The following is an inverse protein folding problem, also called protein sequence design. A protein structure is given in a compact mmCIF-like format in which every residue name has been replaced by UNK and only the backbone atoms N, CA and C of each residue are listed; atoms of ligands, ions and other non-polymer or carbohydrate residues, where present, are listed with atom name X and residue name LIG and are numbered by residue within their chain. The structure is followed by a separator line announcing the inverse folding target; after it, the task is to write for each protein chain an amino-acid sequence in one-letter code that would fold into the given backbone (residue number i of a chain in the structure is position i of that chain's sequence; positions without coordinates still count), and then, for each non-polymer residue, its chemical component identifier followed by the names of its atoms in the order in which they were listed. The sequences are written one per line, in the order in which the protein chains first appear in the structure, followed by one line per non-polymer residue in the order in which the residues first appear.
data_IF_557491573498
#
_entry.id   IF_557491573498
#
_cell.length_a   1.000
_cell.length_b   1.000
_cell.length_c   1.000
_cell.angle_alpha   90.00
_cell.angle_beta   90.00
_cell.angle_gamma   90.00
#
_symmetry.space_group_name_H-M   'P 1'
#
loop_
_entity.id
_entity.type
_entity.pdbx_description
1 polymer ?
#
# COMPACT_ATOMS: atom_id res chain seq x y z
N UNK A 1 33.60 -44.54 -5.92
CA UNK A 1 33.31 -44.38 -3.84
C UNK A 1 34.04 -43.00 -3.66
N UNK A 2 35.66 -43.05 -4.21
CA UNK A 2 36.93 -41.96 -3.71
C UNK A 2 36.33 -40.45 -4.77
N UNK A 3 36.25 -40.87 -5.99
CA UNK A 3 35.95 -39.41 -6.75
C UNK A 3 35.17 -39.23 -6.63
N UNK A 4 33.45 -39.39 -6.29
CA UNK A 4 32.52 -38.79 -6.00
C UNK A 4 32.43 -37.96 -4.65
N UNK A 5 33.18 -38.49 -3.59
CA UNK A 5 33.55 -37.69 -2.55
C UNK A 5 34.07 -36.29 -2.92
N UNK A 6 35.01 -36.32 -3.72
CA UNK A 6 36.29 -35.14 -4.39
C UNK A 6 35.07 -34.52 -5.08
N UNK A 7 34.16 -34.49 -6.01
CA UNK A 7 33.35 -34.20 -6.87
C UNK A 7 32.26 -33.25 -5.50
N UNK A 8 31.70 -33.85 -4.92
CA UNK A 8 31.12 -33.71 -3.46
C UNK A 8 31.25 -32.38 -2.60
N UNK A 9 33.06 -32.52 -2.49
CA UNK A 9 33.48 -31.37 -1.54
C UNK A 9 33.60 -30.53 -2.50
N UNK A 10 34.10 -30.23 -3.82
CA UNK A 10 34.22 -29.46 -4.77
C UNK A 10 32.80 -28.57 -4.99
N UNK A 11 31.93 -29.06 -5.25
CA UNK A 11 30.48 -28.67 -5.35
C UNK A 11 30.04 -27.72 -3.75
N UNK A 12 29.93 -28.58 -2.94
CA UNK A 12 30.49 -27.44 -1.50
C UNK A 12 30.91 -26.40 -1.66
N UNK A 13 32.10 -26.69 -2.09
CA UNK A 13 33.04 -25.24 -1.97
C UNK A 13 32.30 -24.09 -2.76
N UNK A 14 32.03 -24.61 -3.84
CA UNK A 14 31.48 -23.33 -4.86
C UNK A 14 30.02 -23.16 -4.16
N UNK A 15 29.39 -24.00 -3.81
CA UNK A 15 28.12 -23.32 -3.20
C UNK A 15 27.94 -22.33 -2.06
N UNK A 16 29.32 -22.79 -1.55
CA UNK A 16 29.74 -21.73 -0.25
C UNK A 16 30.48 -20.45 -0.70
N UNK A 17 31.15 -20.83 -1.59
CA UNK A 17 31.51 -19.36 -2.11
C UNK A 17 30.64 -18.48 -2.99
N UNK A 18 29.83 -18.72 -3.18
CA UNK A 18 28.55 -18.16 -4.15
C UNK A 18 27.50 -17.57 -3.04
N UNK A 19 27.05 -18.77 -2.06
CA UNK A 19 26.29 -17.78 -0.66
C UNK A 19 27.58 -17.23 -0.35
N UNK A 20 28.66 -17.18 0.25
CA UNK A 20 29.51 -15.40 1.00
C UNK A 20 29.26 -14.68 -0.30
N UNK A 21 29.54 -14.54 -1.20
CA UNK A 21 29.47 -13.27 -2.42
C UNK A 21 28.15 -12.84 -2.07
N UNK A 22 26.65 -13.78 -2.26
CA UNK A 22 25.13 -13.41 -2.16
C UNK A 22 24.82 -12.16 -0.47
N UNK A 23 25.86 -13.11 0.32
CA UNK A 23 26.21 -12.17 1.67
C UNK A 23 26.60 -11.00 1.54
N UNK A 24 28.06 -11.13 0.91
CA UNK A 24 28.42 -9.69 1.24
C UNK A 24 27.79 -8.40 0.08
N UNK A 25 27.25 -9.07 -1.01
CA UNK A 25 26.15 -8.11 -2.13
C UNK A 25 24.86 -7.27 -0.62
N UNK A 26 24.01 -8.67 -0.31
CA UNK A 26 23.90 -7.95 0.22
C UNK A 26 23.53 -6.99 1.85
N UNK A 27 25.00 -7.75 2.34
CA UNK A 27 25.05 -6.71 3.24
C UNK A 27 25.45 -5.25 2.83
N UNK A 28 25.75 -5.11 1.87
CA UNK A 28 26.35 -3.74 0.59
C UNK A 28 24.84 -2.87 0.42
N UNK A 29 24.00 -3.57 0.15
CA UNK A 29 22.67 -3.29 -0.30
C UNK A 29 21.95 -2.37 1.00
N UNK A 30 22.65 -3.22 2.03
CA UNK A 30 21.74 -2.48 3.21
C UNK A 30 22.16 -1.69 3.89
N UNK A 31 23.25 -1.51 3.64
CA UNK A 31 24.56 -0.25 4.05
C UNK A 31 24.01 0.63 3.60
N UNK A 32 23.79 0.57 1.85
CA UNK A 32 23.45 2.07 1.17
C UNK A 32 22.02 2.18 1.79
N UNK A 33 21.19 1.28 1.67
CA UNK A 33 19.84 1.53 2.21
C UNK A 33 19.72 2.84 3.80
N UNK A 34 20.46 2.45 4.32
CA UNK A 34 20.53 2.71 5.72
C UNK A 34 21.39 4.07 5.71
N UNK A 35 22.13 3.85 4.61
CA UNK A 35 22.79 5.59 4.30
C UNK A 35 21.81 6.62 3.98
N UNK A 36 21.08 6.40 3.05
CA UNK A 36 19.72 7.26 2.57
C UNK A 36 18.78 7.31 3.44
N UNK A 37 18.47 6.45 3.80
CA UNK A 37 17.61 6.95 5.24
C UNK A 37 17.69 7.49 6.22
N UNK A 38 19.35 7.60 6.45
CA UNK A 38 19.47 8.74 7.56
C UNK A 38 20.29 9.99 6.50
N UNK A 39 20.44 10.14 5.03
CA UNK A 39 19.87 11.28 4.14
C UNK A 39 18.48 11.80 4.58
N UNK A 40 17.43 11.11 4.58
CA UNK A 40 16.06 11.56 3.89
C UNK A 40 15.81 12.22 5.27
N UNK A 41 16.83 11.21 6.47
CA UNK A 41 16.01 11.81 8.11
C UNK A 41 16.94 12.72 8.41
N UNK A 42 17.44 13.53 7.83
CA UNK A 42 18.94 14.39 7.99
C UNK A 42 18.15 16.23 7.12
N UNK A 43 17.55 15.21 6.17
CA UNK A 43 16.80 16.49 5.51
C UNK A 43 15.68 17.22 6.23
N UNK A 44 16.01 18.59 6.49
CA UNK A 44 15.07 19.78 7.45
C UNK A 44 13.76 19.49 6.55
N UNK A 45 12.98 19.26 7.51
CA UNK A 45 11.37 19.18 7.04
C UNK A 45 11.24 20.52 6.54
N UNK A 46 10.65 20.80 4.90
CA UNK A 46 10.06 21.73 4.82
C UNK A 46 8.77 22.30 5.46
N UNK A 47 9.00 23.79 5.96
CA UNK A 47 8.21 23.75 7.53
C UNK A 47 6.93 24.41 6.79
N UNK A 48 5.72 23.21 6.63
CA UNK A 48 4.63 23.41 6.22
C UNK A 48 3.88 25.17 6.61
N UNK A 49 3.88 25.77 6.17
CA UNK A 49 3.52 27.10 6.50
C UNK A 49 2.26 27.23 7.72
N UNK A 50 1.90 27.78 8.67
CA UNK A 50 0.70 27.73 9.26
C UNK A 50 -0.37 28.33 9.03
N UNK A 51 -1.37 27.37 8.41
CA UNK A 51 -2.68 27.41 7.84
C UNK A 51 -3.26 28.02 8.59
N UNK A 52 -3.75 29.38 8.86
CA UNK A 52 -4.21 30.02 9.85
C UNK A 52 -6.00 30.12 9.50
N UNK A 53 -6.64 29.01 9.67
CA UNK A 53 -8.37 28.94 9.02
C UNK A 53 -9.11 30.30 10.04
N UNK A 54 -9.66 30.93 9.19
CA UNK A 54 -11.05 31.52 9.82
C UNK A 54 -12.00 30.73 9.55
N UNK A 55 -12.60 30.62 11.17
CA UNK A 55 -13.86 30.40 11.26
C UNK A 55 -15.18 31.04 10.57
N UNK A 56 -15.77 30.99 9.66
CA UNK A 56 -17.05 31.41 9.40
C UNK A 56 -17.93 30.57 10.11
N UNK A 57 -19.16 30.97 10.98
CA UNK A 57 -20.32 30.01 11.34
C UNK A 57 -21.17 29.63 10.42
N UNK A 58 -21.32 28.27 10.28
CA UNK A 58 -21.99 27.97 9.29
C UNK A 58 -23.56 27.19 10.72
N UNK A 59 -24.65 28.37 10.66
CA UNK A 59 -25.74 27.45 11.14
C UNK A 59 -26.17 26.54 10.59
N UNK A 60 -26.35 25.64 11.02
CA UNK A 60 -26.89 24.13 10.84
C UNK A 60 -27.96 23.80 11.34
N UNK A 61 -29.40 24.12 10.38
CA UNK A 61 -30.39 23.84 10.57
C UNK A 61 -31.29 22.53 9.86
N UNK A 62 -31.23 21.03 10.92
CA UNK A 62 -32.06 20.38 10.69
C UNK A 62 -30.98 18.70 10.76
N UNK A 63 -30.28 17.87 12.21
CA UNK A 63 -29.76 16.94 12.71
C UNK A 63 -30.43 15.63 12.22
N UNK A 64 -30.47 15.29 10.93
CA UNK A 64 -31.14 14.19 9.93
C UNK A 64 -29.96 13.32 9.83
N UNK A 65 -29.16 12.61 9.83
CA UNK A 65 -27.98 12.03 9.84
C UNK A 65 -27.80 10.88 10.31
N UNK A 66 -27.40 9.12 10.27
CA UNK A 66 -26.99 8.39 10.21
C UNK A 66 -26.14 7.76 10.59
N UNK A 67 -25.38 7.88 11.66
CA UNK A 67 -23.42 7.98 12.13
C UNK A 67 -23.20 6.58 11.32
N UNK A 68 -22.72 6.82 9.92
CA UNK A 68 -21.58 5.80 9.48
C UNK A 68 -20.02 5.66 9.94
N UNK A 69 -20.11 4.83 10.88
CA UNK A 69 -18.65 4.58 11.67
C UNK A 69 -18.15 3.91 10.76
N UNK A 70 -17.50 4.30 9.41
CA UNK A 70 -16.54 3.91 8.67
C UNK A 70 -15.10 3.62 9.15
N UNK A 71 -14.49 2.26 9.47
CA UNK A 71 -13.35 2.60 9.88
C UNK A 71 -12.35 2.57 9.05
N UNK A 72 -11.39 3.78 8.21
CA UNK A 72 -11.30 4.08 7.00
C UNK A 72 -9.45 3.23 7.45
N UNK A 73 -8.94 2.21 6.63
CA UNK A 73 -7.60 1.86 7.42
C UNK A 73 -6.54 2.92 6.92
N UNK A 74 -6.59 3.67 6.11
CA UNK A 74 -5.77 4.52 5.37
C UNK A 74 -5.50 5.43 6.60
N UNK A 75 -6.04 5.54 7.70
CA UNK A 75 -5.82 6.63 8.26
C UNK A 75 -4.92 6.43 9.69
N UNK A 76 -4.53 5.37 9.65
CA UNK A 76 -3.92 5.14 11.03
C UNK A 76 -2.34 5.88 10.90
N UNK A 77 -2.61 7.06 11.34
CA UNK A 77 -1.50 7.61 12.01
C UNK A 77 -1.76 8.96 12.49
N UNK A 78 -3.25 9.34 13.23
CA UNK A 78 -3.47 9.98 14.59
C UNK A 78 -3.93 11.30 13.96
N UNK A 79 -4.30 11.55 12.74
CA UNK A 79 -5.43 12.72 12.14
C UNK A 79 -6.33 12.09 12.27
N UNK A 80 -7.03 13.07 13.53
CA UNK A 80 -8.49 13.22 14.00
C UNK A 80 -9.42 13.26 11.99
N UNK A 81 -10.37 12.55 12.24
CA UNK A 81 -11.17 12.58 10.97
C UNK A 81 -11.49 13.23 10.47
N UNK A 82 -11.16 13.51 9.14
CA UNK A 82 -11.75 14.53 8.13
C UNK A 82 -12.41 13.33 7.59
N UNK A 83 -13.76 13.12 7.67
CA UNK A 83 -14.57 12.94 6.67
C UNK A 83 -14.61 13.18 5.09
N UNK A 84 -13.71 12.50 4.72
CA UNK A 84 -12.87 13.05 3.11
C UNK A 84 -14.11 12.60 2.42
N UNK A 85 -15.09 13.88 2.51
CA UNK A 85 -15.60 14.18 1.79
C UNK A 85 -15.19 15.18 1.00
N UNK A 86 -14.01 14.89 0.33
CA UNK A 86 -13.39 15.80 -1.11
C UNK A 86 -14.45 16.44 -1.94
N UNK A 87 -14.58 17.66 -1.35
CA UNK A 87 -15.79 18.17 -2.60
C UNK A 87 -14.80 17.72 -4.31
N UNK A 88 -16.28 16.89 -4.68
CA UNK A 88 -15.75 16.43 -6.06
C UNK A 88 -14.78 17.24 -6.75
N UNK A 89 -15.36 18.60 -6.56
CA UNK A 89 -14.60 20.02 -7.68
C UNK A 89 -13.40 20.04 -7.70
N UNK A 90 -12.30 19.22 -6.16
CA UNK A 90 -11.29 20.12 -6.03
C UNK A 90 -9.86 19.15 -6.37
N UNK A 91 -10.62 17.78 -6.80
CA UNK A 91 -9.76 16.87 -7.46
C UNK A 91 -10.22 17.27 -8.71
N UNK A 92 -9.48 18.58 -9.58
CA UNK A 92 -9.65 18.46 -11.33
C UNK A 92 -8.88 17.02 -11.22
N UNK A 93 -9.99 16.04 -12.11
CA UNK A 93 -9.68 15.19 -12.86
C UNK A 93 -8.26 15.50 -14.07
N UNK A 94 -7.57 14.19 -13.24
CA UNK A 94 -6.18 14.95 -13.79
C UNK A 94 -6.49 14.64 -15.41
N UNK A 95 -6.15 15.78 -16.30
CA UNK A 95 -6.33 15.83 -17.60
C UNK A 95 -6.10 14.43 -18.50
N UNK A 96 -5.94 13.76 -17.87
CA UNK A 96 -4.87 12.16 -18.57
C UNK A 96 -5.91 10.84 -17.91
N UNK A 97 -7.29 11.07 -17.37
CA UNK A 97 -7.79 10.06 -17.51
C UNK A 97 -8.61 9.79 -19.08
N UNK A 98 -8.20 11.15 -19.88
CA UNK A 98 -9.00 11.01 -21.28
C UNK A 98 -7.26 10.82 -21.98
N UNK A 99 -6.53 10.29 -21.87
CA UNK A 99 -5.47 10.82 -22.48
C UNK A 99 -4.76 8.87 -22.93
N UNK A 100 -5.52 8.07 -22.18
CA UNK A 100 -5.40 6.78 -22.33
C UNK A 100 -6.14 5.54 -21.44
N UNK A 101 -7.14 5.99 -21.80
CA UNK A 101 -8.86 4.83 -20.95
C UNK A 101 -7.91 3.10 -20.65
N UNK A 102 -7.62 2.85 -21.58
CA UNK A 102 -7.32 1.70 -21.87
C UNK A 102 -6.11 1.13 -21.00
N UNK A 103 -5.39 1.86 -20.85
CA UNK A 103 -4.06 1.76 -19.47
C UNK A 103 -5.01 1.69 -17.92
N UNK A 104 -5.37 2.91 -18.33
CA UNK A 104 -6.53 2.64 -16.85
C UNK A 104 -6.73 1.49 -16.25
N UNK A 105 -8.24 0.92 -17.39
CA UNK A 105 -8.72 0.31 -17.16
C UNK A 105 -7.98 -1.09 -16.81
N UNK A 106 -6.37 -1.20 -17.54
CA UNK A 106 -6.03 -2.37 -17.82
C UNK A 106 -5.34 -2.76 -16.13
N UNK A 107 -5.32 -1.52 -15.57
CA UNK A 107 -4.64 -1.48 -13.83
C UNK A 107 -6.06 -2.02 -13.08
N UNK A 108 -6.89 -1.30 -13.33
CA UNK A 108 -8.68 -1.21 -12.50
C UNK A 108 -8.44 -3.13 -12.67
N UNK A 109 -8.95 -3.79 -14.00
CA UNK A 109 -9.26 -4.86 -13.85
C UNK A 109 -8.40 -5.34 -13.17
N UNK A 110 -6.91 -5.24 -13.46
CA UNK A 110 -6.18 -6.44 -12.62
C UNK A 110 -6.13 -6.38 -10.99
N UNK A 111 -6.37 -5.20 -10.72
CA UNK A 111 -6.30 -5.07 -9.28
C UNK A 111 -7.97 -5.34 -8.72
N UNK A 112 -8.68 -5.48 -9.55
CA UNK A 112 -10.32 -6.12 -8.90
C UNK A 112 -10.15 -7.80 -9.16
N UNK A 113 -9.07 -8.34 -9.69
CA UNK A 113 -8.98 -9.45 -9.97
C UNK A 113 -7.86 -10.34 -9.01
N UNK A 114 -6.89 -9.60 -8.68
CA UNK A 114 -6.35 -9.53 -7.42
C UNK A 114 -7.45 -9.78 -6.19
N UNK A 115 -8.29 -8.71 -5.88
CA UNK A 115 -8.97 -8.53 -4.81
C UNK A 115 -10.16 -9.58 -4.65
N UNK A 116 -10.12 -10.24 -5.59
CA UNK A 116 -11.43 -11.31 -5.99
C UNK A 116 -10.51 -12.67 -5.67
N UNK A 117 -9.78 -12.63 -6.14
CA UNK A 117 -8.80 -13.99 -5.61
C UNK A 117 -7.75 -14.15 -4.80
N UNK A 118 -7.43 -13.29 -4.43
CA UNK A 118 -5.96 -12.94 -3.06
C UNK A 118 -6.20 -12.54 -2.17
N UNK A 119 -6.76 -11.44 -2.38
CA UNK A 119 -7.33 -10.22 -1.22
C UNK A 119 -8.00 -11.48 0.46
N UNK A 120 -8.79 -12.40 0.23
CA UNK A 120 -8.92 -13.66 0.84
C UNK A 120 -7.65 -14.19 1.71
N UNK A 121 -7.06 -14.49 1.02
CA UNK A 121 -6.14 -15.55 1.33
C UNK A 121 -4.48 -14.16 2.19
N UNK A 122 -4.50 -13.45 1.56
CA UNK A 122 -4.16 -12.51 1.90
C UNK A 122 -4.38 -11.94 3.36
N UNK A 123 -5.64 -11.87 3.84
CA UNK A 123 -6.64 -11.56 4.95
C UNK A 123 -6.26 -12.82 6.55
N UNK A 124 -6.56 -13.52 5.59
CA UNK A 124 -6.02 -14.73 6.77
C UNK A 124 -4.33 -14.99 6.26
N UNK A 125 -3.82 -14.59 5.82
CA UNK A 125 -2.42 -14.55 6.22
C UNK A 125 -1.96 -13.63 7.32
N UNK A 126 -2.47 -12.08 7.74
CA UNK A 126 -2.38 -11.45 8.59
C UNK A 126 -3.16 -11.77 9.96
N UNK A 127 -3.99 -12.45 9.82
CA UNK A 127 -4.82 -13.09 10.71
C UNK A 127 -3.86 -14.01 11.67
N UNK A 128 -2.89 -14.32 10.85
CA UNK A 128 -2.47 -15.70 11.67
C UNK A 128 -0.75 -15.07 12.18
N UNK A 129 -0.59 -14.03 11.26
CA UNK A 129 0.53 -13.48 12.15
C UNK A 129 0.50 -12.29 12.85
N UNK A 130 -0.98 -11.56 13.07
CA UNK A 130 -1.12 -10.71 14.40
C UNK A 130 -2.21 -11.61 15.29
N UNK A 131 -2.19 -12.99 14.98
CA UNK A 131 -2.80 -13.33 15.79
C UNK A 131 -4.66 -13.41 16.12
N UNK A 132 -5.32 -12.41 15.12
CA UNK A 132 -6.41 -12.39 15.40
C UNK A 132 -7.34 -12.65 14.87
N UNK A 133 -8.10 -13.71 14.78
CA UNK A 133 -9.07 -14.13 13.73
C UNK A 133 -10.11 -13.14 13.88
N UNK A 134 -10.58 -13.43 12.31
CA UNK A 134 -11.50 -12.60 12.10
C UNK A 134 -12.68 -13.32 12.14
N UNK A 135 -13.85 -12.93 12.42
CA UNK A 135 -15.54 -13.32 11.57
C UNK A 135 -15.36 -13.09 10.23
N UNK A 136 -16.22 -14.18 9.38
CA UNK A 136 -16.26 -13.87 7.81
C UNK A 136 -16.90 -12.76 7.23
N UNK A 137 -17.98 -12.07 8.17
CA UNK A 137 -18.68 -11.01 7.73
C UNK A 137 -17.43 -9.67 7.76
N UNK A 138 -16.44 -10.04 8.71
CA UNK A 138 -15.75 -8.84 8.70
C UNK A 138 -14.46 -8.60 7.86
N UNK A 139 -14.22 -10.00 7.40
CA UNK A 139 -13.44 -10.23 6.17
C UNK A 139 -13.91 -9.80 4.71
N UNK A 140 -15.33 -9.97 4.53
CA UNK A 140 -15.72 -9.30 3.63
C UNK A 140 -16.29 -7.93 3.43
N UNK A 141 -16.43 -7.25 4.18
CA UNK A 141 -16.76 -6.26 4.67
C UNK A 141 -15.31 -5.41 4.20
N UNK A 142 -13.95 -5.64 4.83
CA UNK A 142 -12.63 -5.20 4.37
C UNK A 142 -12.23 -5.03 3.07
N UNK A 143 -12.62 -6.38 2.29
CA UNK A 143 -12.06 -6.38 0.59
C UNK A 143 -13.32 -5.60 0.30
N UNK A 144 -14.84 -5.42 0.79
CA UNK A 144 -15.59 -4.72 0.05
C UNK A 144 -15.18 -3.16 -0.12
N UNK A 145 -14.25 -2.57 1.28
CA UNK A 145 -14.35 -1.43 1.59
C UNK A 145 -12.43 -0.76 0.40
N UNK A 146 -11.75 -1.46 0.72
CA UNK A 146 -10.64 -1.86 -0.61
C UNK A 146 -11.27 -1.99 -1.44
N UNK A 147 -12.10 -2.14 -1.76
CA UNK A 147 -12.33 -2.37 -3.61
C UNK A 147 -12.47 -0.79 -4.01
N UNK A 148 -14.01 -0.24 -2.85
CA UNK A 148 -14.54 1.11 -3.00
C UNK A 148 -13.60 2.39 -3.28
N UNK A 149 -12.50 1.94 -2.06
CA UNK A 149 -11.37 3.07 -1.99
C UNK A 149 -10.37 3.10 -3.16
N UNK A 150 -10.16 1.79 -3.49
CA UNK A 150 -9.06 1.85 -4.87
C UNK A 150 -9.53 2.37 -5.76
N UNK A 151 -10.50 2.38 -6.61
CA UNK A 151 -11.30 3.13 -7.37
C UNK A 151 -10.85 4.57 -7.35
N UNK A 152 -11.18 5.01 -6.73
CA UNK A 152 -10.60 6.57 -6.44
C UNK A 152 -8.83 6.96 -5.65
N UNK A 153 -8.26 6.11 -5.53
CA UNK A 153 -6.66 5.66 -5.01
C UNK A 153 -5.66 5.72 -6.43
N UNK A 154 -5.87 5.32 -7.22
CA UNK A 154 -5.70 5.05 -9.22
C UNK A 154 -4.98 6.26 -9.20
N UNK A 155 -5.87 7.17 -9.22
CA UNK A 155 -4.83 8.63 -10.08
C UNK A 155 -3.71 9.24 -8.82
N UNK A 156 -3.98 8.76 -7.52
CA UNK A 156 -2.24 9.42 -6.94
C UNK A 156 -1.39 8.73 -7.22
N UNK A 157 -1.64 7.35 -7.31
CA UNK A 157 -0.24 6.07 -8.10
C UNK A 157 0.03 6.71 -9.70
N UNK A 158 -0.55 7.08 -10.29
CA UNK A 158 -0.36 7.78 -11.69
C UNK A 158 0.24 9.25 -11.30
N UNK A 159 0.15 10.20 -10.94
CA UNK A 159 0.90 11.11 -10.73
C UNK A 159 2.05 11.30 -10.06
N UNK A 160 2.10 10.00 -8.77
CA UNK A 160 3.60 9.83 -8.45
C UNK A 160 4.02 9.07 -9.18
N UNK A 161 3.81 8.33 -9.99
CA UNK A 161 4.81 7.86 -11.04
C UNK A 161 5.39 8.71 -11.97
N UNK A 162 4.53 9.29 -12.40
CA UNK A 162 5.03 10.34 -13.85
C UNK A 162 6.08 11.57 -13.01
N UNK A 163 6.03 12.01 -11.49
CA UNK A 163 6.88 12.87 -11.08
C UNK A 163 8.39 12.65 -10.86
N UNK A 164 8.15 10.75 -10.98
CA UNK A 164 10.12 10.49 -11.23
C UNK A 164 10.48 10.71 -13.10
N UNK A 165 11.34 11.83 -12.80
CA UNK A 165 12.09 11.70 -13.75
C UNK A 165 13.28 10.43 -14.14
N UNK A 166 12.94 9.54 -14.90
CA UNK A 166 13.64 7.95 -14.84
C UNK A 166 13.37 6.98 -15.42
N UNK A 167 11.73 7.06 -14.76
CA UNK A 167 11.05 5.85 -14.99
C UNK A 167 11.28 5.20 -16.73
N UNK A 168 11.30 4.61 -16.97
CA UNK A 168 10.94 4.06 -18.48
C UNK A 168 10.02 4.13 -19.14
N UNK A 169 10.18 4.65 -20.33
CA UNK A 169 8.84 4.61 -21.34
C UNK A 169 8.12 4.00 -21.02
N UNK A 170 8.62 2.74 -20.96
CA UNK A 170 7.58 1.39 -21.12
C UNK A 170 6.43 1.55 -20.57
N UNK A 171 5.28 1.34 -20.99
CA UNK A 171 4.07 1.17 -20.29
C UNK A 171 3.59 0.33 -19.61
N UNK A 172 4.39 -1.12 -19.75
CA UNK A 172 3.64 -2.70 -18.86
C UNK A 172 5.25 -2.16 -17.58
N UNK A 173 6.10 -1.78 -17.87
CA UNK A 173 7.22 -1.62 -16.44
C UNK A 173 6.09 -0.48 -15.54
N UNK A 174 5.77 1.02 -16.21
CA UNK A 174 5.05 1.53 -15.14
C UNK A 174 3.76 1.25 -14.32
N UNK A 175 3.03 0.08 -15.74
CA UNK A 175 1.54 -0.22 -15.25
C UNK A 175 2.15 -1.77 -14.10
N UNK A 176 3.19 -2.57 -13.80
CA UNK A 176 3.63 -2.93 -12.75
C UNK A 176 3.96 -2.47 -11.54
N UNK A 177 4.65 -1.27 -12.08
CA UNK A 177 5.32 -0.47 -10.93
C UNK A 177 3.75 0.00 -9.88
N UNK A 178 2.84 0.78 -10.83
CA UNK A 178 1.56 0.99 -10.09
C UNK A 178 0.91 -0.02 -9.23
N UNK A 179 0.81 -1.34 -10.21
CA UNK A 179 -0.11 -2.65 -9.49
C UNK A 179 0.69 -2.93 -8.21
N UNK A 180 2.35 -2.73 -8.21
CA UNK A 180 2.85 -3.22 -6.84
C UNK A 180 2.42 -2.21 -5.86
N UNK A 181 2.72 -0.92 -5.83
CA UNK A 181 2.68 0.10 -4.93
C UNK A 181 0.91 0.19 -4.45
N UNK A 182 0.37 -0.44 -5.11
CA UNK A 182 -1.29 -0.65 -4.64
C UNK A 182 -1.21 -1.30 -3.70
N UNK A 183 -1.36 -2.83 -4.48
CA UNK A 183 -0.66 -4.66 -3.81
C UNK A 183 -0.37 -3.59 -2.36
N UNK A 184 0.71 -3.30 -2.10
CA UNK A 184 1.70 -2.96 -0.57
C UNK A 184 0.50 -1.77 0.06
N UNK A 185 -0.01 -0.96 -0.83
CA UNK A 185 -1.00 -0.30 0.02
C UNK A 185 -2.20 -1.06 0.65
N UNK A 186 -2.64 -1.44 -0.10
CA UNK A 186 -4.04 -2.69 0.48
C UNK A 186 -3.06 -3.91 1.49
N UNK A 187 -2.63 -3.84 1.46
CA UNK A 187 -1.82 -4.97 2.32
C UNK A 187 -1.79 -4.33 3.71
N UNK A 188 -1.26 -2.84 3.50
CA UNK A 188 -1.35 -1.95 5.06
C UNK A 188 -2.52 -1.74 5.86
N UNK A 189 -3.74 -1.56 4.63
CA UNK A 189 -4.78 -1.40 4.97
C UNK A 189 -5.37 -2.91 5.53
N UNK A 190 -4.86 -3.81 5.40
CA UNK A 190 -5.51 -4.84 5.92
C UNK A 190 -4.97 -5.33 7.14
N UNK A 191 -4.11 -5.03 7.03
CA UNK A 191 -3.17 -5.22 8.54
C UNK A 191 -3.35 -3.73 9.54
N UNK A 192 -3.75 -2.67 9.21
CA UNK A 192 -4.20 -1.74 10.07
C UNK A 192 -5.62 -1.91 10.42
N UNK A 193 -6.83 -2.40 9.56
CA UNK A 193 -7.85 -3.36 9.90
C UNK A 193 -7.98 -4.00 11.15
N UNK A 194 -6.94 -5.31 11.01
CA UNK A 194 -6.61 -6.36 11.77
C UNK A 194 -6.46 -5.84 13.58
N UNK A 195 -5.24 -4.29 12.75
CA UNK A 195 -4.77 -4.16 14.32
C UNK A 195 -5.88 -3.33 15.29
N UNK A 196 -7.02 -2.49 14.40
CA UNK A 196 -7.68 -1.47 15.24
C UNK A 196 -9.21 -2.20 15.05
N UNK A 197 -9.25 -3.28 15.29
CA UNK A 197 -10.66 -4.35 15.07
C UNK A 197 -11.17 -3.72 16.29
N UNK A 198 -12.50 -3.53 16.37
CA UNK A 198 -12.78 -3.50 17.80
C UNK A 198 -13.61 -4.61 18.13
N UNK A 199 -13.58 -4.50 19.41
CA UNK A 199 -13.71 -6.01 19.69
C UNK A 199 -14.63 -7.49 19.86
N UNK A 200 -15.82 -6.44 19.06
CA UNK A 200 -17.27 -7.18 19.06
C UNK A 200 -17.06 -8.07 17.85
N UNK A 201 -15.46 -8.10 16.49
CA UNK A 201 -15.92 -8.72 15.83
C UNK A 201 -14.31 -9.74 15.99
N UNK A 202 -13.88 -9.56 17.07
CA UNK A 202 -12.58 -10.79 17.24
C UNK A 202 -13.16 -12.33 17.33
N UNK A 203 -13.36 -13.16 16.52
CA UNK A 203 -13.82 -14.68 17.16
C UNK A 203 -12.83 -14.96 18.33
N UNK A 204 -13.34 -15.49 19.83
CA UNK A 204 -12.76 -16.62 20.82
C UNK A 204 -12.22 -17.17 20.18
#
# INVERSE_FOLDING_TARGET
MNQDIYTYLHQLQQALQTQQAAILNLEDQVRLLQEELNELKNRPSSSVGKVEYKFDQLKVENLNGTLNIGLNPFSAKGQQIEDFQVDTETLKVNPETDTNPDFYQGILQEMHRYLDEEAYNRILHFEQEERTPLDEMYRQMMVDDIKKQMEHRLPYYLSQAQSYEGISTDPDYLRDIIIQAMKQDIDKAFLSFIQHIPGNFRKE
#
